data_IF_950496276688
#
_entry.id   IF_950496276688
#
_cell.length_a   1.000
_cell.length_b   1.000
_cell.length_c   1.000
_cell.angle_alpha   90.00
_cell.angle_beta   90.00
_cell.angle_gamma   90.00
#
_symmetry.space_group_name_H-M   'P 1'
#
loop_
_entity.id
_entity.type
_entity.pdbx_description
1 polymer ?
#
# COMPACT_ATOMS: atom_id res chain seq x y z
N UNK A 1 -2.77 -6.31 13.87
CA UNK A 1 -2.28 -6.32 12.33
C UNK A 1 -2.83 -5.39 11.58
N UNK A 2 -2.46 -3.96 11.27
CA UNK A 2 -3.72 -3.03 10.12
C UNK A 2 -3.68 -3.77 8.98
N UNK A 3 -4.40 -3.88 8.10
CA UNK A 3 -5.50 -4.14 7.09
C UNK A 3 -4.33 -3.28 5.50
N UNK A 4 -4.25 -3.76 4.58
CA UNK A 4 -3.80 -3.05 3.10
C UNK A 4 -3.94 -3.27 1.86
N UNK A 5 -4.73 -3.08 1.12
CA UNK A 5 -5.34 -3.48 -0.15
C UNK A 5 -5.28 -2.64 -1.58
N UNK A 6 -4.74 -3.20 -2.17
CA UNK A 6 -5.01 -2.69 -3.04
C UNK A 6 -5.44 -3.16 -4.57
N UNK A 7 -5.37 -2.37 -5.73
CA UNK A 7 -6.17 -3.18 -6.81
C UNK A 7 -5.90 -1.95 -8.00
N UNK A 8 -5.59 -2.61 -9.20
CA UNK A 8 -5.38 -2.64 -10.88
C UNK A 8 -6.87 -2.68 -11.61
N UNK A 9 -7.00 -1.53 -12.07
CA UNK A 9 -7.91 -1.42 -13.50
C UNK A 9 -7.32 -0.96 -14.43
N UNK A 10 -8.23 -0.38 -15.47
CA UNK A 10 -7.82 0.06 -16.74
C UNK A 10 -7.61 1.49 -16.68
N UNK A 11 -8.34 2.04 -16.05
CA UNK A 11 -7.86 3.50 -15.96
C UNK A 11 -6.58 3.84 -14.76
N UNK A 12 -6.55 2.78 -13.97
CA UNK A 12 -5.37 3.14 -12.94
C UNK A 12 -5.16 2.20 -11.92
N UNK A 13 -4.47 2.62 -11.01
CA UNK A 13 -4.33 1.87 -9.32
C UNK A 13 -5.20 2.42 -8.28
N UNK A 14 -5.19 2.15 -7.06
CA UNK A 14 -5.50 2.80 -6.21
C UNK A 14 -4.94 1.51 -4.52
N UNK A 15 -4.46 1.96 -3.81
CA UNK A 15 -3.91 1.59 -2.15
C UNK A 15 -4.83 2.28 -1.28
N UNK A 16 -5.20 1.23 -0.49
CA UNK A 16 -5.81 1.74 0.94
C UNK A 16 -5.27 1.06 2.40
N UNK A 17 -4.99 1.78 3.12
CA UNK A 17 -4.78 0.82 4.51
C UNK A 17 -5.54 1.51 5.43
N UNK A 18 -5.84 1.13 6.58
CA UNK A 18 -6.13 1.38 7.95
C UNK A 18 -5.01 2.01 8.96
N UNK A 19 -5.41 2.83 9.45
CA UNK A 19 -4.63 4.03 10.47
C UNK A 19 -4.61 3.30 11.30
N UNK A 20 -5.40 1.99 12.27
CA UNK A 20 -5.16 1.86 13.56
C UNK A 20 -3.84 1.34 13.89
N UNK A 21 -3.84 2.00 14.87
CA UNK A 21 -2.40 0.97 15.58
C UNK A 21 -2.94 0.75 17.28
N UNK A 22 -3.20 -0.53 17.40
CA UNK A 22 -3.53 -0.99 18.39
C UNK A 22 -2.31 -1.41 19.21
N UNK A 23 -2.00 0.04 20.37
CA UNK A 23 -0.69 -0.31 21.34
C UNK A 23 -1.50 -1.57 22.41
N UNK A 24 -0.92 -2.52 22.30
CA UNK A 24 -1.15 -3.77 23.62
C UNK A 24 -0.95 -2.77 24.44
N UNK A 25 -2.22 -2.19 25.59
CA UNK A 25 -2.00 -1.95 26.57
C UNK A 25 -1.16 -2.78 27.85
N UNK A 26 0.34 -2.88 27.48
CA UNK A 26 1.14 -3.07 28.89
C UNK A 26 1.51 -1.82 29.41
N UNK A 27 0.56 -1.33 30.76
CA UNK A 27 0.53 -0.55 31.46
C UNK A 27 1.41 -0.59 32.31
N UNK A 28 2.80 0.07 31.86
CA UNK A 28 4.11 0.58 32.68
C UNK A 28 3.92 2.04 33.13
N UNK A 29 3.75 1.60 34.79
CA UNK A 29 3.69 3.39 35.12
C UNK A 29 4.10 4.15 34.92
N UNK A 30 3.50 5.27 34.45
CA UNK A 30 4.10 6.67 34.23
C UNK A 30 4.15 7.60 32.99
N UNK A 31 3.42 6.80 31.69
CA UNK A 31 3.24 7.89 30.40
C UNK A 31 2.61 6.75 30.01
N UNK A 32 1.39 8.06 29.50
CA UNK A 32 0.19 7.91 28.56
C UNK A 32 0.75 8.22 26.86
N UNK A 33 1.24 7.23 26.29
CA UNK A 33 1.51 7.13 25.19
C UNK A 33 0.11 7.58 24.40
N UNK A 34 -0.33 8.71 23.80
CA UNK A 34 -1.51 8.98 23.15
C UNK A 34 -0.99 9.44 21.78
N UNK A 35 -0.83 8.43 20.74
CA UNK A 35 -1.22 8.90 18.89
C UNK A 35 -0.95 7.60 18.60
N UNK A 36 -2.15 6.57 18.62
CA UNK A 36 -2.33 5.07 17.89
C UNK A 36 -2.46 4.76 16.62
N UNK A 37 -1.97 5.68 15.76
CA UNK A 37 -2.12 6.02 14.62
C UNK A 37 -1.00 5.34 13.81
N UNK A 38 -1.09 4.14 12.78
CA UNK A 38 0.24 3.81 11.89
C UNK A 38 -0.14 3.98 10.49
N UNK A 39 0.59 5.17 9.94
CA UNK A 39 0.50 5.45 8.43
C UNK A 39 0.77 4.23 7.65
N UNK A 40 0.20 3.80 6.92
CA UNK A 40 0.29 2.29 6.47
C UNK A 40 0.22 2.69 4.68
N UNK A 41 -0.24 3.96 4.06
CA UNK A 41 -0.45 4.19 2.71
C UNK A 41 0.84 5.30 2.93
N UNK A 42 1.46 5.77 1.80
CA UNK A 42 2.74 6.33 1.73
C UNK A 42 2.50 6.63 0.22
N UNK A 43 2.13 8.71 -0.43
CA UNK A 43 2.28 9.22 -1.51
C UNK A 43 4.05 9.38 -1.67
N UNK A 44 4.48 8.93 -2.89
CA UNK A 44 5.98 9.15 -3.10
C UNK A 44 5.70 9.89 -4.41
N UNK A 45 4.46 10.84 -4.61
CA UNK A 45 4.44 11.63 -6.06
C UNK A 45 4.04 11.00 -7.19
N UNK A 46 4.95 10.35 -7.62
CA UNK A 46 4.93 9.68 -9.13
C UNK A 46 4.35 8.16 -8.76
N UNK A 47 4.64 7.62 -7.20
CA UNK A 47 4.75 6.76 -6.86
C UNK A 47 4.00 6.13 -5.95
N UNK A 48 3.08 4.95 -5.12
CA UNK A 48 2.22 5.17 -4.05
C UNK A 48 2.64 3.22 -3.48
N UNK A 49 2.77 3.28 -2.40
CA UNK A 49 3.23 1.99 -1.62
C UNK A 49 2.15 1.92 -0.20
N UNK A 50 1.63 0.78 -0.31
CA UNK A 50 1.57 0.08 1.07
C UNK A 50 2.10 -0.90 1.95
N UNK A 51 1.84 -0.94 2.80
CA UNK A 51 2.81 -1.59 4.13
C UNK A 51 2.20 -2.14 5.00
N UNK A 52 1.82 -3.81 5.44
CA UNK A 52 1.38 -4.28 6.56
C UNK A 52 2.20 -5.20 7.27
N UNK A 53 2.22 -4.80 8.66
CA UNK A 53 3.28 -5.91 9.37
C UNK A 53 3.10 -4.96 10.96
N UNK A 54 4.37 -5.52 11.37
CA UNK A 54 4.36 -4.69 13.01
C UNK A 54 4.41 -2.86 12.84
N UNK A 55 4.42 -2.21 13.52
CA UNK A 55 4.06 -1.15 13.68
C UNK A 55 5.44 -0.23 13.50
N UNK A 56 6.52 -1.04 14.06
CA UNK A 56 7.71 -0.69 13.75
C UNK A 56 8.12 -1.14 12.54
N UNK A 57 8.40 -1.77 11.78
CA UNK A 57 8.33 -2.21 10.74
C UNK A 57 7.88 -1.43 9.49
N UNK A 58 6.56 -0.99 9.79
CA UNK A 58 6.13 -0.25 8.77
C UNK A 58 6.63 0.99 8.38
N UNK A 59 6.86 1.99 10.01
CA UNK A 59 7.23 2.74 10.05
C UNK A 59 8.54 2.77 9.39
N UNK A 60 9.52 1.72 9.41
CA UNK A 60 10.56 1.80 9.17
C UNK A 60 11.23 1.73 7.51
N UNK A 61 10.03 0.63 7.17
CA UNK A 61 9.81 0.44 5.77
C UNK A 61 9.93 2.25 5.26
N UNK A 62 8.40 2.59 5.26
CA UNK A 62 8.06 3.63 5.03
C UNK A 62 9.00 4.86 4.97
N UNK A 63 10.63 5.22 5.92
CA UNK A 63 10.75 6.11 5.48
C UNK A 63 12.23 5.88 5.13
N UNK A 64 12.06 4.62 5.01
CA UNK A 64 13.72 4.27 4.06
C UNK A 64 13.48 4.46 2.42
N UNK A 65 12.03 3.87 1.98
CA UNK A 65 11.58 3.85 0.87
C UNK A 65 11.37 5.35 0.33
N UNK A 66 10.49 6.37 0.94
CA UNK A 66 11.07 7.45 0.43
C UNK A 66 12.63 8.11 0.42
N UNK A 67 13.13 7.98 1.12
CA UNK A 67 14.81 8.14 0.94
C UNK A 67 15.20 7.32 -0.08
N UNK A 68 14.78 6.19 -0.42
CA UNK A 68 15.73 5.30 -1.50
C UNK A 68 14.91 6.31 -2.85
N UNK A 69 13.32 6.31 -2.86
CA UNK A 69 12.97 6.94 -4.11
C UNK A 69 13.32 8.26 -4.22
N UNK A 70 13.32 8.95 -3.44
CA UNK A 70 14.20 10.37 -3.30
C UNK A 70 15.00 10.30 -3.99
N UNK A 71 16.31 9.28 -3.95
CA UNK A 71 17.28 9.51 -4.47
C UNK A 71 17.45 8.89 -6.13
N UNK A 72 16.56 7.79 -6.38
CA UNK A 72 16.22 7.36 -7.78
C UNK A 72 15.22 8.62 -8.71
N UNK A 73 15.08 9.37 -7.80
CA UNK A 73 14.41 10.37 -8.91
C UNK A 73 15.34 11.73 -8.65
N UNK A 74 16.34 11.89 -8.42
CA UNK A 74 17.49 12.56 -8.82
C UNK A 74 18.22 12.48 -9.76
N UNK A 75 18.19 10.60 -9.93
CA UNK A 75 19.11 10.37 -10.90
C UNK A 75 18.60 9.68 -11.97
N UNK A 76 17.58 9.52 -12.12
CA UNK A 76 16.47 9.49 -13.06
C UNK A 76 15.36 10.05 -13.37
N UNK A 77 15.00 10.67 -14.72
CA UNK A 77 13.66 11.38 -14.97
C UNK A 77 12.24 10.50 -14.29
N UNK A 78 12.70 9.29 -13.83
CA UNK A 78 10.90 7.98 -13.79
C UNK A 78 12.19 7.43 -13.07
N UNK A 79 11.20 6.94 -12.32
CA UNK A 79 11.94 5.48 -11.14
C UNK A 79 10.65 4.33 -11.60
N UNK A 80 10.80 3.71 -12.59
CA UNK A 80 10.30 2.43 -13.30
C UNK A 80 9.68 1.21 -12.23
N UNK A 81 8.42 0.66 -12.33
CA UNK A 81 8.20 0.08 -11.15
C UNK A 81 8.84 -1.52 -11.04
N UNK A 82 10.33 -1.76 -11.96
CA UNK A 82 11.19 -3.10 -11.64
C UNK A 82 12.37 -2.10 -10.65
N UNK A 83 12.61 -1.07 -10.88
CA UNK A 83 13.85 -0.17 -9.87
C UNK A 83 12.89 -0.42 -8.71
N UNK A 84 11.81 0.04 -8.50
CA UNK A 84 10.86 0.34 -7.18
C UNK A 84 11.04 -0.60 -6.37
N UNK A 85 10.26 -1.91 -7.34
CA UNK A 85 10.28 -3.40 -6.87
C UNK A 85 11.18 -4.11 -5.95
N UNK A 86 12.99 -4.02 -6.90
CA UNK A 86 13.96 -4.07 -6.33
C UNK A 86 13.79 -3.60 -5.29
N UNK A 87 14.02 -1.98 -4.95
CA UNK A 87 13.65 -1.07 -3.69
C UNK A 87 13.38 -1.45 -2.52
N UNK A 88 11.94 -1.83 -3.17
CA UNK A 88 11.12 -2.30 -1.72
C UNK A 88 11.17 -3.59 -1.22
N UNK A 89 11.36 -4.69 -2.25
CA UNK A 89 11.82 -5.52 -1.85
C UNK A 89 12.91 -6.18 -1.11
N UNK A 90 14.25 -5.62 -0.92
CA UNK A 90 15.08 -5.02 -0.17
C UNK A 90 15.02 -4.94 1.08
N UNK A 91 13.75 -3.84 1.00
CA UNK A 91 13.68 -3.16 2.37
C UNK A 91 12.55 -3.49 3.35
N UNK A 92 11.59 -4.80 2.75
CA UNK A 92 11.04 -5.64 3.22
C UNK A 92 11.40 -6.93 3.77
N UNK A 93 12.32 -7.28 3.34
CA UNK A 93 13.03 -8.51 3.80
C UNK A 93 13.72 -7.94 4.91
N UNK A 94 14.63 -6.47 5.33
CA UNK A 94 14.87 -5.89 6.54
C UNK A 94 13.97 -5.49 7.33
N UNK A 95 12.56 -5.67 6.94
CA UNK A 95 11.67 -5.32 8.12
C UNK A 95 10.79 -6.30 8.69
N UNK A 96 10.91 -7.34 7.68
CA UNK A 96 9.61 -7.82 7.79
C UNK A 96 8.45 -7.69 7.62
N UNK A 97 8.20 -6.68 6.55
CA UNK A 97 6.69 -6.68 6.35
C UNK A 97 6.12 -7.15 4.68
N UNK A 98 5.05 -7.56 4.59
CA UNK A 98 4.41 -7.87 3.24
C UNK A 98 3.94 -5.91 2.87
N UNK A 99 3.87 -6.17 1.38
CA UNK A 99 3.57 -4.89 1.20
C UNK A 99 3.32 -4.61 -0.72
N UNK A 100 2.78 -3.09 -0.92
CA UNK A 100 2.32 -2.81 -2.14
C UNK A 100 2.88 -1.84 -2.83
N UNK A 101 4.01 -1.93 -3.85
CA UNK A 101 4.48 -0.81 -4.46
C UNK A 101 3.18 -0.05 -5.81
N UNK A 102 3.17 0.43 -6.59
CA UNK A 102 2.59 1.62 -7.49
C UNK A 102 3.65 2.31 -7.62
N UNK A 103 3.24 2.07 -9.89
CA UNK A 103 4.02 3.48 -10.32
C UNK A 103 3.54 3.32 -11.77
N UNK A 104 3.22 4.11 -12.73
CA UNK A 104 3.54 3.32 -14.28
C UNK A 104 4.68 2.96 -14.41
N UNK A 105 4.64 2.46 -15.45
CA UNK A 105 5.61 1.69 -16.12
C UNK A 105 5.80 2.52 -17.47
N UNK A 106 6.92 2.11 -18.50
CA UNK A 106 7.58 2.46 -19.69
C UNK A 106 6.18 3.45 -20.52
N UNK A 107 4.91 2.74 -20.44
CA UNK A 107 3.78 2.94 -21.31
C UNK A 107 2.72 4.24 -21.03
N UNK A 108 3.57 4.78 -19.70
CA UNK A 108 2.17 5.33 -18.50
C UNK A 108 1.54 4.37 -18.34
N UNK A 109 1.31 2.78 -18.03
CA UNK A 109 0.14 2.21 -17.19
C UNK A 109 0.56 2.18 -16.15
N UNK A 110 -0.61 2.26 -15.28
CA UNK A 110 -0.45 2.57 -13.79
C UNK A 110 -0.23 0.66 -13.65
N UNK A 111 0.51 0.37 -12.79
CA UNK A 111 1.71 -1.44 -12.54
C UNK A 111 1.39 -1.45 -11.36
N UNK A 112 0.44 -2.68 -10.14
CA UNK A 112 1.57 -2.97 -9.03
C UNK A 112 2.52 -4.06 -8.88
N UNK A 113 2.82 -4.21 -7.97
CA UNK A 113 4.00 -5.31 -7.52
C UNK A 113 3.44 -5.26 -5.64
N UNK A 114 3.25 -7.03 -5.91
CA UNK A 114 3.02 -7.36 -4.37
C UNK A 114 4.41 -7.33 -3.88
N UNK A 115 5.01 -6.88 -2.60
CA UNK A 115 6.14 -7.12 -2.30
C UNK A 115 6.24 -7.88 -0.78
N UNK A 116 6.86 -9.08 -0.92
CA UNK A 116 7.00 -10.12 0.18
C UNK A 116 7.76 -9.88 1.19
N UNK A 117 7.76 -10.07 2.32
CA UNK A 117 8.49 -10.32 3.46
C UNK A 117 10.07 -10.77 3.08
N UNK A 118 10.01 -12.01 2.49
CA UNK A 118 11.28 -12.64 1.43
C UNK A 118 11.80 -11.89 0.05
N UNK A 119 11.42 -10.79 0.27
CA UNK A 119 12.21 -9.57 -0.44
C UNK A 119 11.37 -9.88 -2.43
N UNK A 120 10.86 -11.11 -2.70
CA UNK A 120 9.97 -10.79 -3.50
C UNK A 120 8.99 -9.75 -3.88
N UNK A 121 9.53 -9.46 -5.48
CA UNK A 121 8.65 -8.63 -5.85
C UNK A 121 7.80 -9.30 -7.24
N UNK A 122 6.07 -9.55 -7.08
CA UNK A 122 5.85 -9.97 -8.13
C UNK A 122 4.69 -9.43 -8.57
N UNK A 123 4.38 -9.58 -10.31
CA UNK A 123 3.27 -9.00 -10.54
C UNK A 123 1.61 -9.23 -10.40
N UNK A 124 1.02 -8.81 -9.82
CA UNK A 124 -0.54 -8.70 -9.65
C UNK A 124 -1.34 -7.28 -10.24
N UNK A 125 -2.51 -8.03 -10.07
CA UNK A 125 -3.31 -6.95 -9.97
C UNK A 125 -4.18 -6.63 -8.81
N UNK A 126 -4.03 -7.13 -7.99
CA UNK A 126 -4.72 -7.17 -6.88
C UNK A 126 -4.04 -7.52 -5.30
N UNK A 127 -4.34 -6.84 -4.95
CA UNK A 127 -3.60 -7.19 -3.28
C UNK A 127 -4.21 -7.37 -1.93
N UNK A 128 -4.31 -8.17 -0.87
CA UNK A 128 -4.94 -7.62 0.54
C UNK A 128 -3.98 -8.41 1.23
N UNK A 129 -3.23 -7.22 2.36
CA UNK A 129 -2.38 -7.68 3.66
C UNK A 129 -3.07 -7.66 4.81
N UNK A 130 -2.61 -8.01 5.81
CA UNK A 130 -3.10 -7.94 7.34
C UNK A 130 -3.86 -9.03 7.71
N UNK A 131 -4.56 -8.69 8.79
CA UNK A 131 -5.57 -9.66 9.49
C UNK A 131 -7.31 -9.38 8.57
N UNK A 132 -7.33 -8.21 7.93
CA UNK A 132 -8.73 -8.18 7.40
C UNK A 132 -8.34 -8.86 5.47
N UNK A 133 -6.57 -9.44 5.77
CA UNK A 133 -6.68 -9.52 3.99
C UNK A 133 -7.37 -10.28 3.59
N UNK A 134 -7.83 -11.44 3.81
CA UNK A 134 -8.91 -12.77 3.29
C UNK A 134 -10.09 -12.08 2.66
N UNK A 135 -11.02 -11.42 4.25
CA UNK A 135 -11.82 -10.56 3.79
C UNK A 135 -11.90 -9.35 2.34
N UNK A 136 -11.18 -8.63 2.52
CA UNK A 136 -11.05 -7.81 1.47
C UNK A 136 -10.95 -8.48 0.19
N UNK A 137 -10.00 -9.39 -0.15
CA UNK A 137 -9.25 -10.30 -0.97
C UNK A 137 -10.50 -10.29 -1.65
N UNK A 138 -11.61 -11.03 -0.86
CA UNK A 138 -12.92 -11.84 -1.27
C UNK A 138 -13.55 -10.83 -2.07
N UNK A 139 -13.92 -9.44 -1.66
CA UNK A 139 -14.37 -8.22 -2.08
C UNK A 139 -13.41 -7.86 -3.62
N UNK A 140 -12.67 -7.77 -3.83
CA UNK A 140 -11.92 -7.58 -4.94
C UNK A 140 -12.38 -8.39 -5.48
N UNK A 141 -12.02 -10.30 -5.56
CA UNK A 141 -11.68 -10.94 -6.45
C UNK A 141 -13.33 -10.89 -7.30
N UNK A 142 -14.38 -10.63 -6.76
CA UNK A 142 -15.84 -10.10 -7.58
C UNK A 142 -15.63 -9.21 -8.30
N UNK A 143 -14.36 -8.24 -8.30
CA UNK A 143 -14.52 -6.62 -9.12
C UNK A 143 -13.87 -6.83 -10.34
N UNK A 144 -14.89 -5.98 -11.11
CA UNK A 144 -14.48 -5.92 -12.62
C UNK A 144 -13.38 -4.90 -12.75
N UNK A 145 -12.07 -4.98 -13.36
CA UNK A 145 -11.04 -4.46 -14.10
C UNK A 145 -10.90 -3.10 -14.95
N UNK A 146 -12.54 -3.54 -15.98
CA UNK A 146 -13.04 -2.11 -16.33
C UNK A 146 -14.17 -0.99 -15.48
N UNK A 147 -12.70 -0.20 -14.82
CA UNK A 147 -13.74 0.75 -14.17
C UNK A 147 -12.89 2.18 -14.00
N UNK A 148 -13.50 3.37 -13.48
CA UNK A 148 -12.76 4.61 -13.42
C UNK A 148 -11.82 4.38 -12.26
N UNK A 149 -10.95 5.29 -12.06
CA UNK A 149 -10.31 5.62 -11.33
C UNK A 149 -10.94 5.68 -9.25
N UNK A 150 -11.98 6.76 -9.70
CA UNK A 150 -12.68 6.85 -8.37
C UNK A 150 -13.28 5.61 -7.91
N UNK A 151 -13.93 5.07 -8.69
CA UNK A 151 -14.43 3.36 -8.50
C UNK A 151 -13.63 2.31 -8.07
N UNK A 152 -12.73 2.71 -8.64
CA UNK A 152 -11.20 1.97 -8.17
C UNK A 152 -10.58 1.96 -6.60
N UNK A 153 -11.11 3.59 -6.29
CA UNK A 153 -10.55 4.33 -5.14
C UNK A 153 -11.38 3.67 -4.26
N UNK A 154 -12.63 4.17 -4.34
CA UNK A 154 -13.91 3.58 -3.31
C UNK A 154 -13.75 1.98 -3.13
N UNK A 155 -13.93 1.27 -4.22
CA UNK A 155 -13.77 -0.22 -3.85
C UNK A 155 -12.42 -0.51 -3.08
N UNK A 156 -10.96 -0.39 -3.00
CA UNK A 156 -10.23 -0.29 -2.38
C UNK A 156 -10.64 0.21 -0.82
N UNK A 157 -11.07 1.14 -0.67
CA UNK A 157 -11.76 1.84 0.65
C UNK A 157 -12.36 1.20 1.14
N UNK A 158 -13.49 0.89 0.52
CA UNK A 158 -15.16 -0.04 1.22
C UNK A 158 -14.36 -1.54 1.53
N UNK A 159 -13.05 -2.28 0.89
CA UNK A 159 -12.83 -3.38 1.00
C UNK A 159 -11.75 -3.17 2.11
N UNK A 160 -11.06 -1.92 2.93
CA UNK A 160 -10.83 -1.82 3.90
C UNK A 160 -11.65 -1.66 4.76
N UNK A 161 -12.62 -1.16 4.90
CA UNK A 161 -13.37 -0.74 6.20
C UNK A 161 -14.21 -2.16 6.62
N UNK A 162 -14.86 -2.75 4.95
CA UNK A 162 -15.63 -3.82 5.69
C UNK A 162 -14.65 -4.96 6.46
N UNK A 163 -13.39 -4.70 6.06
CA UNK A 163 -12.84 -5.74 6.93
C UNK A 163 -12.20 -5.15 8.44
N UNK A 164 -11.99 -3.82 8.33
CA UNK A 164 -11.85 -3.26 9.68
C UNK A 164 -13.30 -3.78 10.68
N UNK A 165 -14.08 -3.59 10.48
CA UNK A 165 -15.34 -4.07 11.26
C UNK A 165 -15.50 -5.01 11.38
N UNK A 166 -14.98 -5.97 10.56
CA UNK A 166 -15.08 -8.33 10.84
C UNK A 166 -13.63 -7.54 11.90
N UNK A 167 -13.04 -7.66 11.85
CA UNK A 167 -11.43 -7.75 12.87
C UNK A 167 -12.08 -6.86 14.25
N UNK A 168 -12.96 -5.45 14.16
CA UNK A 168 -13.36 -5.04 15.79
C UNK A 168 -12.45 -3.94 15.62
N UNK A 169 -11.66 -3.62 15.06
CA UNK A 169 -10.83 -2.55 14.80
C UNK A 169 -11.91 -0.90 14.70
N UNK A 170 -12.60 -0.71 15.45
CA UNK A 170 -13.55 0.73 15.34
C UNK A 170 -12.99 2.05 15.07
N UNK A 171 -11.85 2.44 15.07
CA UNK A 171 -11.34 3.68 15.35
C UNK A 171 -10.27 3.97 14.13
N UNK A 172 -10.22 3.30 13.67
CA UNK A 172 -9.35 3.48 12.06
C UNK A 172 -9.89 4.41 11.12
N UNK A 173 -9.55 5.23 10.88
CA UNK A 173 -9.54 6.25 9.19
C UNK A 173 -8.61 5.12 7.86
N UNK A 174 -9.25 5.36 7.05
CA UNK A 174 -8.87 4.74 5.89
C UNK A 174 -8.06 5.88 5.16
N UNK A 175 -6.71 5.75 4.83
CA UNK A 175 -6.47 6.53 3.83
C UNK A 175 -6.01 5.84 2.77
N UNK A 176 -6.35 6.44 1.35
CA UNK A 176 -6.27 6.21 0.33
C UNK A 176 -5.58 6.81 -1.03
N UNK A 177 -4.64 6.21 -1.61
CA UNK A 177 -3.77 6.88 -2.81
C UNK A 177 -4.28 6.37 -4.49
N UNK A 178 -4.07 6.96 -5.60
CA UNK A 178 -4.10 6.56 -6.79
C UNK A 178 -3.90 7.05 -7.56
N UNK A 179 -3.19 6.20 -8.65
CA UNK A 179 -2.23 6.72 -9.84
C UNK A 179 -3.57 6.39 -10.85
N UNK A 180 -3.58 7.41 -11.99
CA UNK A 180 -4.21 7.49 -13.30
C UNK A 180 -3.34 6.38 -13.89
N UNK A 181 -3.83 5.92 -14.63
CA UNK A 181 -2.81 5.36 -16.43
C UNK A 181 -3.06 6.36 -17.09
N UNK A 182 -1.66 6.52 -17.34
CA UNK A 182 -1.51 7.92 -18.66
C UNK A 182 -1.24 7.12 -20.01
N UNK A 183 -1.91 6.91 -20.89
CA UNK A 183 -1.43 5.40 -21.63
C UNK A 183 -0.76 7.36 -22.98
N UNK A 184 0.54 7.54 -22.77
CA UNK A 184 1.02 8.45 -23.47
C UNK A 184 -0.01 8.85 -24.72
N UNK A 185 0.26 9.82 -24.64
CA UNK A 185 -1.19 10.59 -26.07
C UNK A 185 0.01 10.34 -27.21
N UNK A 186 -0.02 8.94 -27.60
CA UNK A 186 0.28 8.69 -29.13
C UNK A 186 0.25 10.31 -30.15
N UNK A 187 2.02 10.27 -30.20
CA UNK A 187 1.78 11.52 -31.59
C UNK A 187 2.28 10.68 -32.37
#
# INVERSE_FOLDING_TARGET
MGTVVAFASTAGVAIAGDTSGTTDETMTAGATVSSGRVQRVLDLGSAGAGAAGSPGGVQEFGRRLESEYRSQEREHDRVGIERLGRVAGRLAERTGIDGVIATRDEEGVARLREIREDGSALATEMVAFGSGGPVALGRLEGADSDRTLDETATLVREAVDIASRRDGATDGSVDVWSLATDPGSGS
#
